data_IF_458633036946
#
_entry.id   IF_458633036946
#
_cell.length_a   1.000
_cell.length_b   1.000
_cell.length_c   1.000
_cell.angle_alpha   90.00
_cell.angle_beta   90.00
_cell.angle_gamma   90.00
#
_symmetry.space_group_name_H-M   'P 1'
#
loop_
_entity.id
_entity.type
_entity.pdbx_description
1 polymer ?
#
# COMPACT_ATOMS: atom_id res chain seq x y z
N UNK A 1 -11.71 5.73 -17.28
CA UNK A 1 -10.34 5.53 -17.39
C UNK A 1 -10.44 4.03 -17.25
N UNK A 2 -11.13 3.61 -16.25
CA UNK A 2 -10.92 1.74 -16.17
C UNK A 2 -10.97 1.62 -17.36
N UNK A 3 -12.33 1.34 -17.89
CA UNK A 3 -12.50 0.83 -19.19
C UNK A 3 -11.78 1.16 -20.51
N UNK A 4 -10.88 2.20 -20.64
CA UNK A 4 -10.19 2.41 -21.58
C UNK A 4 -9.07 1.42 -21.13
N UNK A 5 -8.70 1.28 -19.76
CA UNK A 5 -7.53 0.24 -19.53
C UNK A 5 -7.46 -1.20 -19.72
N UNK A 6 -9.01 -1.30 -19.44
CA UNK A 6 -9.74 -2.80 -19.93
C UNK A 6 -9.17 -2.87 -21.55
N UNK A 7 -9.60 -2.20 -22.53
CA UNK A 7 -10.03 -2.12 -24.06
C UNK A 7 -9.47 -1.62 -25.06
N UNK A 8 -8.38 -0.44 -24.29
CA UNK A 8 -7.76 0.35 -25.19
C UNK A 8 -6.56 -0.46 -25.47
N UNK A 9 -6.21 0.09 -27.32
CA UNK A 9 -4.66 -0.27 -27.72
C UNK A 9 -3.78 0.64 -27.77
N UNK A 10 -4.31 1.84 -27.10
CA UNK A 10 -3.50 3.71 -26.76
C UNK A 10 -2.87 3.33 -25.23
N UNK A 11 -1.78 4.17 -25.23
CA UNK A 11 -1.12 4.78 -24.69
C UNK A 11 -1.70 5.71 -23.59
N UNK A 12 -2.42 5.74 -22.63
CA UNK A 12 -3.32 6.00 -22.22
C UNK A 12 -2.73 7.58 -21.05
N UNK A 13 -2.08 8.52 -22.21
CA UNK A 13 -1.85 9.71 -21.20
C UNK A 13 -3.14 10.51 -21.24
N UNK A 14 -3.41 11.18 -19.76
CA UNK A 14 -4.94 11.26 -18.97
C UNK A 14 -5.89 12.61 -19.69
N UNK A 15 -5.45 12.38 -20.84
CA UNK A 15 -5.52 14.14 -21.98
C UNK A 15 -6.97 13.75 -22.85
N UNK A 16 -7.31 12.21 -23.36
CA UNK A 16 -8.04 12.00 -23.76
C UNK A 16 -9.59 12.10 -23.21
N UNK A 17 -10.19 13.39 -23.79
CA UNK A 17 -11.21 13.67 -23.72
C UNK A 17 -12.40 14.93 -22.99
N UNK A 18 -11.97 16.42 -23.37
CA UNK A 18 -12.21 17.09 -22.55
C UNK A 18 -13.18 17.38 -21.82
N UNK A 19 -14.45 16.72 -21.31
CA UNK A 19 -15.54 16.59 -20.21
C UNK A 19 -14.90 15.55 -19.30
N UNK A 20 -14.04 14.82 -19.59
CA UNK A 20 -13.52 13.77 -18.18
C UNK A 20 -12.20 14.29 -18.22
N UNK A 21 -10.97 14.67 -18.89
CA UNK A 21 -10.57 16.13 -18.28
C UNK A 21 -10.96 16.85 -17.67
N UNK A 22 -12.01 17.51 -17.72
CA UNK A 22 -12.37 18.70 -16.86
C UNK A 22 -12.86 18.14 -15.28
N UNK A 23 -13.35 16.66 -14.76
CA UNK A 23 -13.58 16.29 -13.80
C UNK A 23 -11.93 15.92 -13.51
N UNK A 24 -11.24 15.25 -14.19
CA UNK A 24 -9.93 14.22 -13.90
C UNK A 24 -8.52 15.34 -13.44
N UNK A 25 -8.95 16.78 -14.45
CA UNK A 25 -8.06 18.34 -13.88
C UNK A 25 -8.91 19.14 -13.06
N UNK A 26 -10.03 18.84 -12.63
CA UNK A 26 -10.70 19.82 -12.04
C UNK A 26 -10.60 18.93 -10.23
N UNK A 27 -9.97 17.69 -10.25
CA UNK A 27 -9.32 16.98 -9.57
C UNK A 27 -8.20 16.38 -8.92
N UNK A 28 -7.24 17.13 -10.27
CA UNK A 28 -5.83 16.85 -10.11
C UNK A 28 -5.66 18.17 -11.06
N UNK A 29 -4.76 19.06 -10.31
CA UNK A 29 -4.45 19.87 -11.41
C UNK A 29 -2.87 19.36 -11.91
N UNK A 30 -2.51 19.00 -13.42
CA UNK A 30 -1.97 18.34 -13.65
C UNK A 30 -0.84 19.09 -13.88
N UNK A 31 -0.58 20.55 -13.16
CA UNK A 31 0.88 20.80 -13.68
C UNK A 31 1.10 21.32 -11.93
N UNK A 32 0.68 20.01 -10.82
CA UNK A 32 0.87 19.92 -9.45
C UNK A 32 1.78 18.49 -9.22
N UNK A 33 2.55 18.75 -8.69
CA UNK A 33 3.66 17.45 -8.08
C UNK A 33 2.68 17.09 -6.57
N UNK A 34 2.02 16.11 -6.29
CA UNK A 34 1.24 15.21 -5.45
C UNK A 34 1.88 14.36 -4.90
N UNK A 35 2.06 14.26 -3.66
CA UNK A 35 2.36 13.22 -2.78
C UNK A 35 1.59 11.87 -2.78
N UNK A 36 2.10 10.46 -3.06
CA UNK A 36 1.25 9.31 -3.45
C UNK A 36 0.38 9.05 -2.67
N UNK A 37 0.66 8.87 -1.11
CA UNK A 37 -0.84 8.89 -0.34
C UNK A 37 -1.43 9.84 0.28
N UNK A 38 -1.01 11.30 -0.50
CA UNK A 38 -2.17 12.15 -0.42
C UNK A 38 -2.71 12.11 -1.28
N UNK A 39 -2.47 11.56 -2.46
CA UNK A 39 -3.45 11.44 -3.55
C UNK A 39 -3.81 10.35 -3.41
N UNK A 40 -4.10 9.25 -2.91
CA UNK A 40 -4.71 7.74 -2.79
C UNK A 40 -5.60 8.46 -1.51
N UNK A 41 -4.94 8.59 -0.76
CA UNK A 41 -6.39 9.19 0.62
C UNK A 41 -7.55 10.22 0.26
N UNK A 42 -7.20 11.14 -1.34
CA UNK A 42 -7.91 12.17 -1.64
C UNK A 42 -9.09 11.66 -2.44
N UNK A 43 -8.21 10.41 -2.97
CA UNK A 43 -9.04 9.42 -4.73
C UNK A 43 -10.37 9.08 -3.56
N UNK A 44 -9.96 7.73 -2.33
CA UNK A 44 -10.29 7.32 -1.72
C UNK A 44 -12.08 7.99 -1.07
N UNK A 45 -11.86 9.20 -0.72
CA UNK A 45 -12.71 10.06 0.53
C UNK A 45 -13.41 10.68 -0.94
N UNK A 46 -13.21 11.15 -2.04
CA UNK A 46 -14.23 11.76 -3.11
C UNK A 46 -14.92 10.37 -3.44
N UNK A 47 -14.33 9.01 -3.80
CA UNK A 47 -14.99 7.76 -4.27
C UNK A 47 -15.94 7.43 -3.31
N UNK A 48 -16.00 7.83 -1.86
CA UNK A 48 -16.96 7.51 -0.68
C UNK A 48 -18.10 8.75 -1.34
N UNK A 49 -17.86 9.82 -0.90
CA UNK A 49 -18.97 10.98 -1.76
C UNK A 49 -19.53 10.80 -3.03
N UNK A 50 -19.19 10.00 -3.75
CA UNK A 50 -20.16 9.47 -5.30
C UNK A 50 -21.07 9.00 -5.06
N UNK A 51 -21.06 7.76 -4.20
CA UNK A 51 -22.17 7.19 -3.96
C UNK A 51 -22.39 6.04 -2.62
N UNK A 52 -23.69 5.85 -2.39
CA UNK A 52 -23.23 5.06 -0.70
C UNK A 52 -22.56 3.47 -1.43
N UNK A 53 -22.65 2.68 -2.26
CA UNK A 53 -22.56 1.18 -3.03
C UNK A 53 -20.87 2.00 -2.89
N UNK A 54 -20.24 2.86 -3.46
CA UNK A 54 -19.15 2.97 -3.76
C UNK A 54 -18.56 2.97 -2.38
N UNK A 55 -19.06 3.60 -1.34
CA UNK A 55 -18.24 4.20 -0.12
C UNK A 55 -18.47 2.57 0.95
N UNK A 56 -19.62 1.83 0.81
CA UNK A 56 -19.68 0.99 1.09
C UNK A 56 -18.15 0.01 0.44
N UNK A 57 -17.95 -0.22 -1.06
CA UNK A 57 -17.12 -1.01 -1.74
C UNK A 57 -15.72 -0.67 -0.90
N UNK A 58 -15.32 0.56 -1.00
CA UNK A 58 -13.95 1.58 -0.46
C UNK A 58 -13.83 0.90 0.87
N UNK A 59 -14.92 1.05 1.84
CA UNK A 59 -14.52 0.46 3.25
C UNK A 59 -14.41 -0.82 3.09
N UNK A 60 -14.94 -2.09 2.73
CA UNK A 60 -14.83 -3.21 2.27
C UNK A 60 -13.77 -3.21 2.01
N UNK A 61 -12.72 -2.59 1.01
CA UNK A 61 -11.49 -3.38 0.46
C UNK A 61 -10.50 -2.82 1.15
N UNK A 62 -10.48 -1.07 1.75
CA UNK A 62 -9.39 -0.41 2.32
C UNK A 62 -9.51 -0.19 3.50
N UNK A 63 -10.82 0.02 4.42
CA UNK A 63 -10.94 0.29 5.84
C UNK A 63 -10.52 -0.53 6.30
N UNK A 64 -9.85 -0.32 6.93
CA UNK A 64 -8.99 -1.22 8.69
C UNK A 64 -9.84 -0.47 9.91
N UNK A 65 -9.88 -0.71 11.31
CA UNK A 65 -10.13 -0.44 12.42
C UNK A 65 -8.73 -0.71 13.11
N UNK A 66 -8.48 0.86 14.12
CA UNK A 66 -7.52 0.66 15.03
C UNK A 66 -8.27 0.58 16.27
N UNK A 67 -7.75 0.27 17.37
CA UNK A 67 -8.40 0.34 18.31
C UNK A 67 -7.07 1.53 19.07
N UNK A 68 -7.28 2.75 19.47
CA UNK A 68 -6.23 3.51 20.74
C UNK A 68 -6.67 3.02 22.09
N UNK A 69 -6.44 2.70 23.03
CA UNK A 69 -6.12 1.81 24.19
C UNK A 69 -5.55 2.68 25.59
N UNK A 70 -5.41 3.76 26.25
CA UNK A 70 -5.68 4.38 27.59
C UNK A 70 -5.84 3.46 28.49
N UNK A 71 -4.55 2.86 29.18
CA UNK A 71 -5.00 2.28 30.77
C UNK A 71 -4.45 2.94 31.85
N UNK A 72 -5.45 3.86 32.51
CA UNK A 72 -4.69 4.37 33.53
C UNK A 72 -3.98 3.29 35.21
N UNK A 73 -2.88 3.40 35.62
CA UNK A 73 -2.10 2.97 36.42
C UNK A 73 -2.28 3.20 37.64
N UNK A 74 -3.03 4.46 37.84
CA UNK A 74 -3.59 5.05 39.32
C UNK A 74 -4.97 4.55 39.58
N UNK A 75 -6.01 4.73 38.57
CA UNK A 75 -7.20 4.37 38.56
C UNK A 75 -7.50 3.31 37.89
N UNK A 76 -8.62 2.46 38.16
CA UNK A 76 -9.36 1.24 37.34
C UNK A 76 -9.94 1.92 36.18
N UNK A 77 -9.83 3.20 35.41
CA UNK A 77 -10.61 3.92 33.87
C UNK A 77 -9.62 3.22 33.25
N UNK A 78 -10.32 2.91 31.77
CA UNK A 78 -9.83 2.33 30.95
C UNK A 78 -10.48 3.00 29.66
N UNK A 79 -9.78 3.97 28.99
CA UNK A 79 -10.33 4.95 27.93
C UNK A 79 -9.80 3.78 26.47
N UNK A 80 -11.00 3.70 26.03
CA UNK A 80 -10.76 2.91 24.31
C UNK A 80 -11.52 3.90 23.01
N UNK A 81 -10.44 4.12 21.76
CA UNK A 81 -11.49 4.90 21.27
C UNK A 81 -10.91 4.74 19.82
N UNK A 82 -11.73 4.20 18.72
CA UNK A 82 -11.97 3.38 17.68
C UNK A 82 -11.46 3.99 16.50
N UNK A 83 -10.52 3.99 15.45
CA UNK A 83 -10.26 4.94 14.59
C UNK A 83 -10.04 4.05 13.16
N UNK A 84 -11.00 4.26 12.16
CA UNK A 84 -10.65 3.90 10.74
C UNK A 84 -9.40 4.46 10.09
N UNK A 85 -8.72 3.59 9.27
CA UNK A 85 -7.90 3.29 8.68
C UNK A 85 -7.94 3.48 7.39
N UNK A 86 -7.10 3.74 6.23
CA UNK A 86 -6.88 3.21 5.12
C UNK A 86 -5.49 3.10 4.60
N UNK A 87 -4.79 3.56 4.89
CA UNK A 87 -3.29 3.42 5.24
C UNK A 87 -2.32 3.23 6.20
N UNK A 88 -1.44 2.60 6.87
CA UNK A 88 -0.82 2.26 7.82
C UNK A 88 0.82 3.38 7.76
N UNK A 89 0.76 4.13 8.42
CA UNK A 89 2.03 4.58 8.36
C UNK A 89 3.45 4.34 8.97
N UNK A 90 4.16 4.11 8.11
CA UNK A 90 5.36 3.39 8.69
C UNK A 90 6.56 3.65 8.62
N UNK A 91 7.46 4.25 9.66
CA UNK A 91 8.30 5.02 9.66
C UNK A 91 9.69 4.07 9.03
N UNK A 92 9.95 4.51 8.39
CA UNK A 92 11.58 4.54 7.45
C UNK A 92 12.58 4.45 8.22
N UNK A 93 12.66 5.73 8.92
CA UNK A 93 14.23 6.15 9.42
C UNK A 93 14.80 5.79 10.40
N UNK A 94 15.91 4.99 10.55
CA UNK A 94 15.73 3.67 12.00
C UNK A 94 15.63 2.81 11.73
N UNK A 95 14.61 2.40 10.70
CA UNK A 95 14.13 1.11 10.56
C UNK A 95 14.77 -0.21 9.41
N UNK A 96 14.99 -0.92 9.60
CA UNK A 96 15.70 -2.01 9.02
C UNK A 96 14.36 -2.76 7.85
N UNK A 97 13.31 -2.96 8.02
CA UNK A 97 12.33 -3.96 7.65
C UNK A 97 11.15 -3.33 7.80
N UNK A 98 10.08 -3.89 7.20
CA UNK A 98 8.62 -3.74 7.45
C UNK A 98 8.00 -3.81 8.78
N UNK A 99 8.62 -5.00 9.21
CA UNK A 99 7.95 -5.97 10.57
C UNK A 99 8.74 -4.63 11.46
N UNK A 100 9.91 -3.73 11.77
CA UNK A 100 10.11 -3.26 13.01
C UNK A 100 9.28 -1.77 12.58
N UNK A 101 9.06 -1.45 11.26
CA UNK A 101 8.34 -0.63 11.28
C UNK A 101 6.59 -0.57 11.84
N UNK A 102 6.08 -1.63 11.98
CA UNK A 102 5.05 -1.92 12.29
C UNK A 102 4.84 -2.18 13.64
N UNK A 103 5.72 -2.92 14.25
CA UNK A 103 6.23 -2.44 15.61
C UNK A 103 6.14 -1.71 16.60
N UNK A 104 6.67 -1.06 15.91
CA UNK A 104 6.88 0.72 16.11
C UNK A 104 4.71 0.67 16.67
N UNK A 105 4.13 0.75 15.50
CA UNK A 105 2.81 1.20 15.73
C UNK A 105 2.37 0.87 17.09
N UNK A 106 2.83 -0.46 17.19
CA UNK A 106 2.00 -1.17 18.71
C UNK A 106 2.95 -0.92 19.77
N UNK A 107 3.54 -0.49 19.44
CA UNK A 107 4.60 0.48 20.94
C UNK A 107 3.81 0.49 21.95
N UNK A 108 4.08 0.39 23.18
CA UNK A 108 3.54 0.98 24.23
C UNK A 108 4.17 2.01 24.78
N UNK A 109 2.50 3.30 24.71
CA UNK A 109 4.03 4.85 25.34
C UNK A 109 3.45 5.01 26.65
N UNK A 110 4.38 5.31 27.40
CA UNK A 110 4.16 5.34 28.98
C UNK A 110 3.70 6.98 29.37
N UNK A 111 2.48 7.49 30.00
CA UNK A 111 2.29 8.85 30.02
C UNK A 111 2.62 9.03 31.63
N UNK A 112 3.68 9.84 31.59
CA UNK A 112 4.54 10.04 32.46
C UNK A 112 4.96 11.34 32.95
N UNK A 113 4.79 11.71 34.02
CA UNK A 113 5.82 12.99 34.48
C UNK A 113 4.48 14.65 33.65
N UNK A 114 5.33 15.26 32.92
CA UNK A 114 4.62 16.46 32.26
C UNK A 114 3.30 16.26 30.92
N UNK A 115 3.78 14.72 31.09
CA UNK A 115 2.71 14.23 29.96
C UNK A 115 1.63 13.31 30.41
N UNK A 116 1.70 13.13 31.78
CA UNK A 116 0.26 12.59 32.23
C UNK A 116 -0.77 12.83 31.63
N UNK A 117 -1.74 11.33 31.63
CA UNK A 117 -3.06 11.48 31.44
C UNK A 117 -4.09 12.02 32.17
N UNK A 118 -5.07 13.00 31.53
CA UNK A 118 -6.40 13.38 32.70
C UNK A 118 -7.14 12.44 32.21
N UNK A 119 -7.90 11.86 33.28
CA UNK A 119 -8.49 10.74 33.04
C UNK A 119 -10.00 11.50 33.04
N UNK A 120 -10.75 11.00 32.37
CA UNK A 120 -12.43 11.39 32.27
C UNK A 120 -13.34 11.26 33.35
N UNK A 121 -12.77 10.15 34.14
CA UNK A 121 -13.90 9.34 35.68
C UNK A 121 -13.37 10.28 36.23
N UNK A 122 -12.15 10.12 36.71
CA UNK A 122 -11.66 10.97 38.27
C UNK A 122 -11.33 12.51 37.67
N UNK A 123 -10.72 12.92 36.97
CA UNK A 123 -10.44 14.54 36.26
C UNK A 123 -9.37 14.73 36.92
N UNK A 124 -8.33 13.84 37.28
CA UNK A 124 -7.00 13.82 37.65
C UNK A 124 -6.39 13.56 36.72
N UNK A 125 -5.20 14.23 36.60
CA UNK A 125 -3.32 13.66 35.68
C UNK A 125 -2.83 12.49 36.27
N UNK A 126 -3.31 11.66 35.86
CA UNK A 126 -3.17 9.85 36.54
C UNK A 126 -1.94 9.44 35.17
N UNK A 127 -0.69 8.68 35.98
CA UNK A 127 -0.25 7.59 34.70
C UNK A 127 -0.51 6.55 33.54
N UNK A 128 -0.49 6.12 32.81
CA UNK A 128 -0.79 5.83 32.01
C UNK A 128 -0.14 4.93 30.74
N UNK A 129 -0.56 4.09 30.42
CA UNK A 129 -0.25 3.34 29.34
C UNK A 129 -1.22 3.60 28.00
N UNK A 130 -0.87 4.07 26.89
CA UNK A 130 -1.23 4.33 25.59
C UNK A 130 -0.82 3.06 24.91
N UNK A 131 -1.45 2.56 24.34
CA UNK A 131 -1.35 1.70 23.33
C UNK A 131 -2.47 1.76 22.01
N UNK A 132 -1.69 1.55 20.59
CA UNK A 132 -2.42 1.35 19.30
C UNK A 132 -2.53 0.00 19.32
N UNK A 133 -3.82 -0.75 18.84
CA UNK A 133 -3.79 -1.98 18.38
C UNK A 133 -4.66 -2.16 16.95
N UNK A 134 -4.49 -2.94 16.51
CA UNK A 134 -5.05 -3.25 15.07
C UNK A 134 -6.66 -4.45 15.65
N UNK A 135 -7.89 -3.84 15.02
CA UNK A 135 -9.12 -3.89 15.41
C UNK A 135 -9.50 -4.99 14.27
N UNK A 136 -9.66 -4.38 13.20
CA UNK A 136 -9.97 -4.78 12.25
C UNK A 136 -9.07 -4.71 10.74
N UNK A 137 -8.53 -5.77 9.96
CA UNK A 137 -7.50 -5.33 8.58
C UNK A 137 -8.40 -5.21 7.66
N UNK A 138 -8.37 -4.42 6.28
CA UNK A 138 -9.20 -4.57 5.28
C UNK A 138 -8.76 -5.75 4.24
N UNK A 139 -9.31 -5.59 2.87
CA UNK A 139 -9.21 -6.89 2.08
C UNK A 139 -7.59 -6.39 1.56
N UNK A 140 -7.24 -5.23 1.56
CA UNK A 140 -6.40 -4.80 0.70
C UNK A 140 -5.72 -3.65 1.75
N UNK A 141 -4.10 -4.18 2.09
CA UNK A 141 -3.76 -3.29 3.53
C UNK A 141 -2.61 -2.56 2.91
N UNK A 142 -2.82 -1.22 2.83
CA UNK A 142 -2.07 0.01 2.20
C UNK A 142 -0.80 0.02 3.16
N UNK A 143 0.48 0.29 2.97
CA UNK A 143 0.99 1.16 3.47
C UNK A 143 1.93 2.04 3.15
N UNK A 144 1.14 3.40 3.72
CA UNK A 144 2.70 4.71 3.56
C UNK A 144 3.64 4.59 4.11
N UNK A 145 5.19 4.45 3.17
CA UNK A 145 6.48 4.46 3.41
C UNK A 145 6.96 5.93 3.91
N UNK A 146 7.06 6.52 5.06
CA UNK A 146 7.41 7.84 5.31
C UNK A 146 9.11 8.05 5.50
N UNK A 147 9.44 7.71 4.10
CA UNK A 147 10.73 8.26 3.22
C UNK A 147 10.78 9.74 3.45
N UNK A 148 10.32 10.15 4.45
CA UNK A 148 10.57 11.95 4.37
C UNK A 148 10.65 12.41 5.64
N UNK A 149 11.75 12.84 6.25
CA UNK A 149 12.00 13.52 7.77
C UNK A 149 12.22 14.77 7.79
N UNK A 150 12.04 15.61 8.53
CA UNK A 150 12.31 16.77 8.78
C UNK A 150 13.73 16.54 9.34
N UNK A 151 14.73 17.35 8.93
CA UNK A 151 16.01 17.19 9.85
C UNK A 151 16.24 18.61 9.84
N UNK A 152 16.53 18.82 11.50
CA UNK A 152 16.68 19.97 12.05
C UNK A 152 18.14 20.65 11.68
N UNK A 153 18.96 19.54 11.78
CA UNK A 153 20.31 20.03 11.54
C UNK A 153 20.51 21.29 10.19
N UNK A 154 19.68 20.88 9.05
CA UNK A 154 19.27 21.36 7.55
C UNK A 154 18.48 21.93 7.99
N UNK A 155 17.23 22.23 8.70
CA UNK A 155 16.10 22.84 8.71
C UNK A 155 15.37 22.72 7.16
N UNK A 156 15.52 21.42 6.65
CA UNK A 156 14.84 21.05 5.33
C UNK A 156 14.07 19.68 5.45
N UNK A 157 12.60 19.20 4.71
CA UNK A 157 12.79 18.15 4.33
C UNK A 157 13.44 17.22 3.51
N UNK A 158 14.09 15.98 3.78
CA UNK A 158 14.88 15.38 3.19
C UNK A 158 14.26 14.21 3.11
N UNK A 159 14.82 13.83 1.94
CA UNK A 159 14.27 11.54 1.44
C UNK A 159 15.14 11.13 2.59
N UNK A 160 14.68 9.87 2.87
CA UNK A 160 15.12 8.50 3.63
C UNK A 160 15.42 7.49 2.33
N UNK A 161 16.59 7.56 1.93
CA UNK A 161 17.43 6.68 1.21
C UNK A 161 17.91 5.78 2.05
N UNK A 162 17.83 5.02 3.26
CA UNK A 162 18.26 3.77 3.75
C UNK A 162 17.56 2.39 3.03
N UNK A 163 18.32 1.65 3.83
CA UNK A 163 18.15 0.56 3.52
C UNK A 163 16.59 -0.44 4.09
N UNK A 164 15.67 -0.10 3.33
CA UNK A 164 14.41 -0.86 4.38
C UNK A 164 13.78 -1.90 3.10
N UNK A 165 13.63 -3.64 4.20
CA UNK A 165 13.39 -4.48 3.46
C UNK A 165 11.72 -4.74 3.67
N UNK A 166 10.75 -5.17 2.77
CA UNK A 166 9.46 -6.05 3.30
C UNK A 166 9.00 -7.03 2.68
N UNK A 167 8.83 -7.84 2.93
CA UNK A 167 8.46 -9.40 2.88
C UNK A 167 7.57 -10.03 1.59
N UNK A 168 7.39 -10.34 0.99
CA UNK A 168 6.39 -11.09 0.06
C UNK A 168 5.08 -10.92 0.55
N UNK A 169 4.97 -12.09 2.05
CA UNK A 169 4.07 -12.44 2.76
C UNK A 169 4.04 -11.76 4.17
N UNK A 170 3.16 -11.36 4.64
CA UNK A 170 3.27 -10.17 5.66
C UNK A 170 2.11 -10.99 6.63
N UNK A 171 2.52 -11.89 7.59
CA UNK A 171 1.55 -11.98 8.83
C UNK A 171 1.39 -11.09 9.85
N UNK A 172 0.22 -10.28 9.80
CA UNK A 172 -0.46 -8.84 10.84
C UNK A 172 -0.83 -10.02 12.06
N UNK A 173 -0.65 -11.62 12.30
CA UNK A 173 -1.79 -12.14 13.51
C UNK A 173 -1.28 -11.45 14.99
N UNK A 174 0.12 -10.86 15.11
CA UNK A 174 1.00 -10.62 16.16
C UNK A 174 0.32 -8.81 16.92
N UNK A 175 -0.27 -8.21 15.68
CA UNK A 175 -0.54 -7.01 15.39
C UNK A 175 -1.94 -6.65 16.04
N UNK A 176 -2.95 -7.84 16.25
CA UNK A 176 -4.31 -7.82 16.57
C UNK A 176 -4.35 -7.50 17.94
N UNK A 177 -5.57 -7.16 18.26
CA UNK A 177 -5.91 -6.29 19.59
C UNK A 177 -6.25 -7.60 20.80
N UNK A 178 -6.60 -8.93 19.84
CA UNK A 178 -6.92 -9.73 20.82
C UNK A 178 -5.62 -10.66 21.27
N UNK A 179 -4.30 -10.73 20.51
CA UNK A 179 -3.28 -11.03 20.66
C UNK A 179 -2.65 -10.06 21.55
N UNK A 180 -2.45 -8.35 21.48
CA UNK A 180 -1.68 -7.75 21.93
C UNK A 180 -2.36 -7.39 23.88
N UNK A 181 -3.58 -7.95 24.16
CA UNK A 181 -4.38 -7.43 24.84
C UNK A 181 -4.92 -8.48 25.65
N UNK A 182 -4.85 -8.92 27.29
CA UNK A 182 -5.37 -10.01 27.75
C UNK A 182 -6.42 -9.85 27.94
N UNK A 183 -6.99 -11.16 27.73
CA UNK A 183 -8.62 -11.48 27.10
C UNK A 183 -9.61 -10.65 28.23
N UNK A 184 -9.16 -10.73 29.66
CA UNK A 184 -9.62 -9.87 31.01
C UNK A 184 -9.73 -8.07 30.84
N UNK A 185 -9.56 -7.57 29.82
CA UNK A 185 -9.80 -6.91 28.87
C UNK A 185 -10.76 -6.36 28.07
N UNK A 186 -10.83 -7.32 27.87
CA UNK A 186 -12.03 -7.46 26.16
C UNK A 186 -12.95 -7.40 26.58
N UNK A 187 -14.04 -6.60 26.75
CA UNK A 187 -15.20 -6.46 26.98
C UNK A 187 -16.02 -6.97 25.62
N UNK A 188 -15.89 -8.36 25.20
CA UNK A 188 -16.99 -8.85 24.41
C UNK A 188 -18.40 -8.95 24.38
N UNK A 189 -19.05 -7.71 23.49
CA UNK A 189 -20.15 -8.25 22.91
C UNK A 189 -20.00 -7.99 21.26
N UNK A 190 -20.86 -9.66 21.17
CA UNK A 190 -20.57 -10.38 19.79
C UNK A 190 -19.43 -11.06 19.68
N UNK A 191 -19.55 -12.72 19.55
CA UNK A 191 -18.99 -13.59 18.93
C UNK A 191 -19.53 -13.58 17.69
N UNK A 192 -18.83 -14.89 17.50
CA UNK A 192 -18.70 -15.08 15.55
C UNK A 192 -17.65 -14.38 14.66
N UNK A 193 -16.66 -14.72 13.80
CA UNK A 193 -16.43 -16.02 13.31
C UNK A 193 -15.01 -16.05 13.11
N UNK A 194 -14.78 -17.89 12.85
CA UNK A 194 -13.92 -18.42 12.44
C UNK A 194 -12.83 -18.32 10.99
N UNK A 195 -13.56 -16.91 10.59
CA UNK A 195 -12.81 -16.97 9.00
C UNK A 195 -12.29 -15.42 9.66
N UNK A 196 -12.08 -15.22 10.24
CA UNK A 196 -11.86 -13.45 10.54
C UNK A 196 -10.32 -13.97 11.15
N UNK A 197 -9.83 -15.14 11.42
CA UNK A 197 -8.50 -15.13 11.95
C UNK A 197 -7.41 -15.16 11.61
N UNK A 198 -7.40 -15.04 9.96
CA UNK A 198 -6.60 -15.25 8.77
C UNK A 198 -5.99 -13.79 8.75
N UNK A 199 -4.75 -13.82 8.88
CA UNK A 199 -3.93 -12.36 9.11
C UNK A 199 -2.81 -12.11 7.87
N UNK A 200 -2.59 -13.27 7.01
CA UNK A 200 -1.78 -13.60 6.15
C UNK A 200 -2.24 -12.65 4.69
N UNK A 201 -1.29 -11.60 4.22
CA UNK A 201 -1.58 -10.97 3.46
C UNK A 201 -0.21 -11.59 2.57
N UNK A 202 -0.16 -11.43 1.35
CA UNK A 202 0.50 -11.40 0.26
C UNK A 202 0.68 -11.23 -1.52
N UNK A 203 0.62 -11.47 -2.38
CA UNK A 203 0.84 -12.06 -3.80
C UNK A 203 1.23 -13.15 -3.82
N UNK A 204 0.32 -14.33 -4.64
CA UNK A 204 0.99 -15.44 -5.03
C UNK A 204 1.80 -15.34 -5.62
N UNK A 205 2.75 -15.95 -5.51
CA UNK A 205 4.06 -16.40 -6.24
C UNK A 205 4.00 -17.67 -6.84
N UNK A 206 3.35 -18.08 -7.46
CA UNK A 206 3.38 -19.68 -8.13
C UNK A 206 4.20 -19.45 -9.60
N UNK A 207 5.25 -19.89 -9.76
CA UNK A 207 5.77 -20.13 -10.09
C UNK A 207 5.64 -20.39 -12.37
N UNK A 208 5.37 -19.74 -13.11
CA UNK A 208 5.23 -19.80 -14.29
C UNK A 208 3.41 -19.54 -14.29
N UNK A 209 2.65 -18.88 -13.66
CA UNK A 209 1.24 -18.26 -13.53
C UNK A 209 1.46 -17.11 -13.34
N UNK A 210 1.97 -16.56 -12.06
CA UNK A 210 2.01 -15.50 -12.36
C UNK A 210 3.51 -14.34 -12.10
N UNK A 211 2.71 -13.13 -13.12
CA UNK A 211 3.47 -12.38 -13.75
C UNK A 211 3.84 -11.32 -13.21
N UNK A 212 5.19 -10.41 -13.01
CA UNK A 212 5.08 -8.87 -12.80
C UNK A 212 5.43 -8.45 -13.56
N UNK A 213 4.72 -6.67 -13.84
CA UNK A 213 4.92 -5.81 -14.56
C UNK A 213 5.67 -4.82 -14.19
N UNK A 214 6.18 -3.65 -15.11
CA UNK A 214 6.63 -2.68 -14.26
C UNK A 214 5.88 -1.91 -15.20
N UNK A 215 4.96 -0.87 -14.69
CA UNK A 215 3.95 -0.02 -15.19
C UNK A 215 5.19 1.57 -14.89
N UNK A 216 5.87 2.10 -16.13
CA UNK A 216 6.25 3.50 -15.97
C UNK A 216 5.63 4.32 -17.20
N UNK A 217 4.91 4.98 -17.13
CA UNK A 217 3.81 6.05 -17.98
C UNK A 217 3.27 5.37 -18.68
N UNK A 218 3.88 5.36 -19.54
CA UNK A 218 3.68 4.94 -21.48
C UNK A 218 4.16 3.57 -21.36
N UNK A 219 5.37 3.15 -20.97
CA UNK A 219 5.90 1.58 -20.77
C UNK A 219 5.63 0.61 -19.96
N UNK A 220 5.29 -0.48 -20.38
CA UNK A 220 4.85 -1.68 -19.58
C UNK A 220 5.57 -2.85 -20.15
N UNK A 221 6.67 -2.91 -19.13
CA UNK A 221 7.81 -4.09 -19.41
C UNK A 221 7.47 -5.47 -18.42
N UNK A 222 7.57 -6.85 -18.78
CA UNK A 222 7.84 -7.64 -17.44
C UNK A 222 9.15 -7.12 -16.35
N UNK A 223 8.73 -7.59 -15.21
CA UNK A 223 9.64 -7.41 -14.22
C UNK A 223 10.04 -8.36 -13.56
N UNK A 224 11.33 -9.11 -13.66
CA UNK A 224 11.91 -10.10 -12.31
C UNK A 224 11.25 -9.78 -10.86
N UNK A 225 10.70 -10.22 -10.19
CA UNK A 225 10.87 -10.29 -8.68
C UNK A 225 11.59 -9.80 -8.02
N UNK A 226 12.76 -10.73 -8.44
CA UNK A 226 14.06 -10.55 -7.93
C UNK A 226 14.73 -9.20 -7.80
N UNK A 227 14.60 -8.52 -8.05
CA UNK A 227 14.61 -7.26 -8.99
C UNK A 227 14.11 -6.21 -7.59
N UNK A 228 13.03 -6.77 -6.50
CA UNK A 228 12.63 -5.97 -5.76
C UNK A 228 13.14 -5.32 -4.80
N UNK A 229 14.59 -5.99 -4.30
CA UNK A 229 15.41 -6.07 -3.12
C UNK A 229 16.08 -4.94 -3.94
N UNK A 230 16.74 -4.76 -5.13
CA UNK A 230 17.50 -3.89 -5.83
C UNK A 230 17.03 -2.42 -6.16
N UNK A 231 15.83 -2.31 -6.44
CA UNK A 231 14.99 -1.18 -7.00
C UNK A 231 14.31 -0.41 -5.99
N UNK A 232 13.45 -1.13 -4.88
CA UNK A 232 12.61 -0.94 -4.23
C UNK A 232 13.34 -0.53 -2.69
N UNK A 233 14.05 -1.42 -1.88
CA UNK A 233 14.39 -1.08 -0.38
C UNK A 233 14.95 -0.06 -0.38
N UNK A 234 15.83 0.45 -1.18
CA UNK A 234 17.11 1.69 -1.51
C UNK A 234 18.35 1.20 -0.30
N UNK A 235 18.81 1.94 0.24
CA UNK A 235 20.20 2.21 0.87
C UNK A 235 21.72 2.31 -0.32
N UNK A 236 22.63 1.88 -0.20
CA UNK A 236 23.67 2.34 -1.14
C UNK A 236 23.83 1.30 -1.90
N UNK A 237 24.56 1.91 -3.40
CA UNK A 237 25.22 1.24 -4.05
C UNK A 237 26.35 1.21 -4.49
N UNK A 238 27.27 0.29 -4.36
CA UNK A 238 29.05 0.35 -4.75
C UNK A 238 29.45 0.26 -6.03
N UNK A 239 29.64 1.15 -6.73
CA UNK A 239 30.59 1.26 -7.95
C UNK A 239 31.80 1.35 -7.60
N UNK A 240 32.61 -0.52 -8.53
CA UNK A 240 34.17 -0.09 -8.63
C UNK A 240 34.62 1.02 -9.92
N UNK A 241 34.80 2.28 -9.57
CA UNK A 241 36.00 3.25 -10.29
C UNK A 241 37.51 2.50 -10.68
N UNK A 242 38.20 2.67 -12.20
CA UNK A 242 39.81 2.35 -12.03
C UNK A 242 40.05 3.76 -12.42
N UNK A 243 40.92 4.80 -11.03
CA UNK A 243 41.46 5.75 -11.09
C UNK A 243 42.76 5.53 -11.77
N UNK A 244 43.16 6.11 -12.64
CA UNK A 244 44.86 6.32 -13.35
C UNK A 244 45.13 6.39 -12.40
N UNK A 245 45.15 7.75 -11.42
CA UNK A 245 46.21 8.27 -10.55
C UNK A 245 46.94 7.31 -9.46
N UNK A 246 46.02 6.48 -9.36
CA UNK A 246 46.34 5.67 -7.70
C UNK A 246 46.63 4.25 -8.47
N UNK A 247 46.11 3.67 -9.93
CA UNK A 247 45.86 2.53 -10.50
C UNK A 247 46.09 1.75 -9.76
N UNK A 248 44.59 1.92 -8.66
CA UNK A 248 43.58 1.00 -8.09
C UNK A 248 42.15 1.28 -8.58
N UNK A 249 41.68 0.57 -8.30
CA UNK A 249 40.23 0.18 -8.33
C UNK A 249 39.46 1.07 -6.69
N UNK A 250 39.11 2.16 -6.66
CA UNK A 250 38.71 2.30 -5.31
C UNK A 250 36.74 2.09 -5.55
N UNK A 251 36.42 1.70 -4.67
CA UNK A 251 34.76 1.95 -4.34
C UNK A 251 34.19 2.96 -4.41
N UNK A 252 33.39 3.38 -4.80
CA UNK A 252 32.62 4.73 -4.60
C UNK A 252 31.18 4.33 -4.48
N UNK A 253 30.50 4.16 -3.01
CA UNK A 253 29.34 4.28 -2.85
C UNK A 253 28.55 5.27 -2.84
N UNK A 254 27.33 5.19 -3.18
CA UNK A 254 26.22 6.26 -3.73
C UNK A 254 25.14 6.07 -3.48
N UNK A 255 24.24 6.70 -2.41
CA UNK A 255 22.79 6.44 -2.21
C UNK A 255 21.72 6.09 -2.95
N UNK A 256 21.01 4.84 -3.39
CA UNK A 256 19.86 4.96 -4.40
C UNK A 256 18.74 5.87 -3.98
N UNK A 257 18.91 6.36 -5.24
CA UNK A 257 17.42 7.21 -5.67
C UNK A 257 16.27 6.76 -5.39
N UNK A 258 15.86 5.16 -5.75
CA UNK A 258 14.62 4.72 -5.72
C UNK A 258 14.77 3.82 -4.80
N UNK A 259 13.31 4.04 -4.30
CA UNK A 259 12.70 3.34 -3.42
C UNK A 259 11.01 3.33 -2.91
N UNK A 260 10.48 1.90 -2.80
CA UNK A 260 9.21 2.36 -2.40
C UNK A 260 8.45 3.32 -1.83
N UNK A 261 7.74 4.13 -1.68
CA UNK A 261 6.47 4.74 -1.16
C UNK A 261 4.94 4.51 -0.68
N UNK A 262 4.57 3.52 -1.23
CA UNK A 262 3.59 2.49 -1.07
C UNK A 262 3.78 1.25 -1.49
N UNK A 263 3.06 0.77 -0.20
CA UNK A 263 3.08 -0.65 -0.51
C UNK A 263 1.64 -1.21 -0.39
N UNK A 264 1.16 -2.13 -1.44
CA UNK A 264 -0.50 -3.05 -1.47
C UNK A 264 0.06 -4.06 -0.91
N UNK A 265 -0.77 -4.72 -0.33
CA UNK A 265 -0.79 -6.41 0.25
C UNK A 265 -2.59 -6.39 0.27
N UNK A 266 -2.56 -8.18 -0.36
CA UNK A 266 -3.87 -8.25 -0.18
C UNK A 266 -4.23 -9.34 0.49
N UNK A 267 -5.25 -9.61 1.47
CA UNK A 267 -5.80 -10.78 2.21
C UNK A 267 -5.32 -12.00 1.19
N UNK A 268 -4.87 -12.64 1.78
CA UNK A 268 -4.61 -14.53 0.94
C UNK A 268 -6.19 -14.92 1.70
N UNK A 269 -6.75 -15.73 1.07
CA UNK A 269 -7.33 -16.70 1.62
C UNK A 269 -7.11 -18.04 2.16
N UNK A 270 -8.00 -18.79 2.95
CA UNK A 270 -7.30 -20.03 3.94
C UNK A 270 -7.33 -21.15 2.84
N UNK A 271 -7.96 -20.82 1.82
CA UNK A 271 -7.91 -22.54 0.82
C UNK A 271 -6.79 -22.23 0.01
N UNK A 272 -5.62 -20.92 0.02
CA UNK A 272 -4.57 -20.27 -0.85
C UNK A 272 -3.26 -20.84 0.10
N UNK A 273 -3.69 -21.29 1.02
CA UNK A 273 -2.59 -20.94 2.24
C UNK A 273 -1.69 -22.76 1.67
N UNK A 274 -2.42 -23.65 1.87
CA UNK A 274 -1.96 -24.91 1.88
C UNK A 274 -1.26 -25.60 0.59
N UNK A 275 -1.18 -24.77 -0.57
CA UNK A 275 -0.54 -25.04 -1.64
C UNK A 275 1.05 -24.78 -1.85
N UNK A 276 1.48 -23.63 -0.43
CA UNK A 276 2.84 -23.28 -0.19
C UNK A 276 4.14 -24.00 0.18
N UNK A 277 3.47 -24.23 1.07
CA UNK A 277 4.57 -25.74 2.30
C UNK A 277 4.94 -26.68 1.35
N UNK A 278 4.44 -27.17 0.73
CA UNK A 278 4.91 -28.46 -0.29
C UNK A 278 5.53 -28.25 -1.53
N UNK A 279 6.26 -26.69 -1.99
CA UNK A 279 6.94 -26.85 -2.94
C UNK A 279 8.19 -27.71 -3.30
N UNK A 280 8.35 -28.60 -2.06
CA UNK A 280 9.73 -29.71 -3.10
C UNK A 280 8.90 -31.02 -3.27
N UNK A 281 8.97 -31.45 -4.70
CA UNK A 281 8.68 -32.67 -5.21
C UNK A 281 7.20 -32.72 -5.57
N UNK A 282 6.74 -32.87 -7.23
CA UNK A 282 6.15 -33.40 -7.94
C UNK A 282 4.71 -32.65 -8.43
N UNK A 283 5.03 -32.38 -9.63
CA UNK A 283 4.23 -32.09 -10.67
C UNK A 283 3.39 -32.77 -10.96
N UNK A 284 1.71 -32.52 -11.14
CA UNK A 284 0.51 -32.92 -11.47
C UNK A 284 -0.26 -32.14 -11.58
N UNK A 285 -0.33 -32.08 -13.05
CA UNK A 285 -1.17 -31.07 -14.22
C UNK A 285 -2.61 -31.18 -13.84
N UNK A 286 -3.05 -29.88 -13.35
CA UNK A 286 -4.52 -29.46 -13.12
C UNK A 286 -4.95 -28.52 -13.54
N UNK A 287 -5.64 -28.87 -14.68
CA UNK A 287 -6.16 -27.98 -15.71
C UNK A 287 -7.30 -26.93 -14.62
N UNK A 288 -7.28 -26.05 -14.37
CA UNK A 288 -8.22 -25.13 -13.53
C UNK A 288 -8.32 -23.92 -14.11
N UNK A 289 -9.80 -23.60 -15.37
CA UNK A 289 -9.49 -22.88 -16.44
C UNK A 289 -10.03 -20.98 -15.25
N UNK A 290 -9.44 -20.05 -15.63
CA UNK A 290 -9.02 -18.80 -15.27
C UNK A 290 -9.85 -17.82 -14.85
N UNK A 291 -10.63 -18.13 -14.15
CA UNK A 291 -11.76 -17.24 -13.38
C UNK A 291 -11.41 -16.16 -12.99
N UNK A 292 -10.85 -14.99 -14.45
CA UNK A 292 -10.97 -13.43 -14.25
C UNK A 292 -12.52 -12.95 -14.37
N UNK A 293 -12.91 -12.38 -13.52
CA UNK A 293 -14.30 -11.71 -13.91
C UNK A 293 -14.24 -11.10 -15.44
N UNK A 294 -15.09 -11.63 -16.07
CA UNK A 294 -15.43 -10.70 -17.20
C UNK A 294 -16.56 -9.85 -16.43
N UNK A 295 -15.49 -8.54 -16.86
CA UNK A 295 -15.94 -6.88 -16.58
C UNK A 295 -17.21 -7.36 -17.86
N UNK A 296 -18.39 -6.90 -17.70
CA UNK A 296 -19.14 -6.74 -18.77
C UNK A 296 -19.65 -5.05 -19.07
N UNK A 297 -18.55 -4.45 -19.75
CA UNK A 297 -18.87 -3.02 -20.41
C UNK A 297 -20.20 -2.68 -20.96
N UNK A 298 -21.27 -1.74 -20.20
CA UNK A 298 -22.00 -1.12 -20.55
C UNK A 298 -21.81 -0.95 -21.94
N UNK A 299 -23.07 -1.24 -22.91
CA UNK A 299 -22.81 -1.19 -23.92
C UNK A 299 -22.97 0.32 -24.71
N UNK A 300 -23.62 1.42 -24.23
CA UNK A 300 -22.90 2.48 -24.24
C UNK A 300 -21.75 3.29 -24.37
N UNK A 301 -20.60 2.81 -23.14
CA UNK A 301 -19.04 2.38 -23.13
C UNK A 301 -18.35 2.28 -23.83
N UNK A 302 -18.49 0.64 -23.85
CA UNK A 302 -17.87 0.16 -25.28
C UNK A 302 -18.18 0.59 -26.53
N UNK A 303 -19.26 0.81 -27.41
CA UNK A 303 -19.40 1.41 -28.16
C UNK A 303 -18.96 3.06 -28.65
N UNK A 304 -18.58 3.95 -26.96
CA UNK A 304 -18.29 4.83 -26.94
C UNK A 304 -16.66 4.49 -27.41
N UNK A 305 -15.93 3.71 -26.35
CA UNK A 305 -14.64 3.82 -26.27
C UNK A 305 -13.94 2.88 -27.71
N UNK A 306 -15.36 2.31 -29.04
CA UNK A 306 -14.75 1.57 -30.07
C UNK A 306 -14.53 2.76 -31.25
N UNK A 307 -15.46 3.83 -31.16
CA UNK A 307 -15.23 4.94 -31.83
C UNK A 307 -14.19 5.69 -31.74
N UNK A 308 -13.56 5.93 -30.46
CA UNK A 308 -12.84 6.35 -30.48
C UNK A 308 -10.87 6.17 -30.74
N UNK A 309 -11.26 4.39 -30.65
CA UNK A 309 -10.02 3.46 -31.04
C UNK A 309 -10.04 3.53 -32.80
N UNK A 310 -11.52 3.83 -33.07
CA UNK A 310 -11.57 3.67 -34.60
C UNK A 310 -10.82 4.74 -35.17
N UNK A 311 -11.52 6.14 -34.56
CA UNK A 311 -10.98 7.60 -35.16
C UNK A 311 -9.29 7.56 -34.75
N UNK A 312 -9.05 7.13 -33.93
CA UNK A 312 -7.07 7.07 -34.29
C UNK A 312 -6.62 6.46 -34.52
N UNK A 313 -7.06 4.95 -35.22
CA UNK A 313 -6.34 4.12 -36.25
C UNK A 313 -6.49 4.96 -37.74
N UNK A 314 -7.90 5.55 -37.54
CA UNK A 314 -7.97 6.34 -38.97
C UNK A 314 -6.77 7.82 -39.03
N UNK A 315 -6.99 7.98 -37.75
CA UNK A 315 -5.83 9.10 -38.18
C UNK A 315 -4.37 8.82 -38.10
N UNK A 316 -4.04 7.88 -37.36
CA UNK A 316 -2.71 7.15 -37.57
C UNK A 316 -2.20 7.02 -39.16
N UNK A 317 -3.27 6.56 -39.40
CA UNK A 317 -2.75 5.77 -41.10
C UNK A 317 -3.44 6.73 -41.65
N UNK A 318 -3.93 7.94 -41.80
CA UNK A 318 -3.84 9.55 -42.63
C UNK A 318 -2.83 9.93 -42.83
N UNK A 319 -2.16 9.75 -41.28
CA UNK A 319 -0.56 10.49 -41.65
C UNK A 319 0.55 9.31 -41.14
N UNK A 320 0.70 8.41 -41.42
CA UNK A 320 1.63 7.12 -42.21
C UNK A 320 2.42 7.70 -43.58
N UNK A 321 3.77 8.29 -43.09
CA UNK A 321 4.98 8.92 -43.79
C UNK A 321 4.80 7.53 -45.12
N UNK A 322 4.59 6.33 -45.12
CA UNK A 322 4.91 5.33 -46.12
C UNK A 322 3.57 5.74 -46.86
N UNK A 323 2.92 6.57 -47.25
CA UNK A 323 1.64 6.32 -48.43
C UNK A 323 2.02 8.20 -49.11
N UNK A 324 3.42 8.52 -49.25
CA UNK A 324 3.25 9.47 -49.61
C UNK A 324 5.41 9.17 -50.50
#
# INVERSE_FOLDING_TARGET
MFAYLLESEKLIIPVVSAKYTRWIISFLNTGEQKDMAEFFTNLISKLEEMSPELKEMVKTLFCGVMSNNVVSLDCPHISRTLEEFYTLRCQVADMRNLFDSIDEITVKDTLEGDNMYTCSQCGKKVRAEKRACLKKLPKILCFNMMRYTFSFVTNTKEKVNTHFSFPFQLDMSNYMEKNLIPQKHIEDNNGTDSEEDFFLFGRRNQPGKDKWYLFNDSEVKLFDPTHIAGECFGGEMTSKTYDSVTDKFMDFSFEKTNSAYMLFYERMNPKDSDTVQAATTKVTLDNNEDHSPQIELSSELAEWIWQDNMQFLQDKSLFEHTYF
#
